data_IF_798258305204
#
_entry.id   IF_798258305204
#
_cell.length_a   1.000
_cell.length_b   1.000
_cell.length_c   1.000
_cell.angle_alpha   90.00
_cell.angle_beta   90.00
_cell.angle_gamma   90.00
#
_symmetry.space_group_name_H-M   'P 1'
#
loop_
_entity.id
_entity.type
_entity.pdbx_description
1 polymer ?
#
# COMPACT_ATOMS: atom_id res chain seq x y z
N UNK A 1 -7.81 1.98 9.95
CA UNK A 1 -7.62 1.67 8.42
C UNK A 1 -7.06 0.53 7.80
N UNK A 2 -7.30 -0.26 7.11
CA UNK A 2 -6.54 -1.94 6.74
C UNK A 2 -5.89 -1.78 5.87
N UNK A 3 -6.19 -0.96 4.86
CA UNK A 3 -5.94 -0.93 3.30
C UNK A 3 -4.56 -0.80 3.37
N UNK A 4 -3.77 0.75 4.01
CA UNK A 4 -2.43 1.26 4.05
C UNK A 4 -1.41 0.13 4.71
N UNK A 5 -2.05 -1.05 5.95
CA UNK A 5 -1.30 -1.72 6.07
C UNK A 5 -1.10 -2.50 5.41
N UNK A 6 -1.97 -3.20 4.73
CA UNK A 6 -2.17 -3.94 3.49
C UNK A 6 -0.51 -3.75 2.18
N UNK A 7 -1.10 -2.92 2.11
CA UNK A 7 -0.10 -2.29 1.13
C UNK A 7 1.38 -2.15 1.39
N UNK A 8 1.51 -2.06 3.00
CA UNK A 8 2.75 -1.87 3.25
C UNK A 8 3.52 -3.39 3.46
N UNK A 9 2.41 -4.08 3.29
CA UNK A 9 2.73 -5.31 3.34
C UNK A 9 3.27 -6.19 2.30
N UNK A 10 2.79 -5.47 1.21
CA UNK A 10 3.01 -6.37 0.10
C UNK A 10 4.16 -6.36 -1.00
N UNK A 11 5.01 -7.45 -1.49
CA UNK A 11 6.05 -7.00 -2.41
C UNK A 11 6.18 -6.18 -3.19
N UNK A 12 6.96 -5.48 -3.29
CA UNK A 12 7.26 -4.16 -4.40
C UNK A 12 6.84 -4.79 -5.88
N UNK A 13 7.09 -5.88 -6.29
CA UNK A 13 6.77 -6.54 -7.65
C UNK A 13 4.73 -6.41 -7.38
N UNK A 14 4.21 -6.70 -6.82
CA UNK A 14 3.12 -6.67 -6.42
C UNK A 14 2.28 -5.11 -6.38
N UNK A 15 2.87 -3.96 -5.82
CA UNK A 15 2.85 -2.83 -5.55
C UNK A 15 2.74 -2.08 -7.43
N UNK A 16 3.81 -2.56 -7.70
CA UNK A 16 4.49 -2.01 -9.41
C UNK A 16 3.23 -2.12 -10.04
N UNK A 17 2.30 -3.56 -9.77
CA UNK A 17 1.34 -4.00 -11.04
C UNK A 17 0.16 -3.13 -10.66
N UNK A 18 -0.35 -2.49 -9.74
CA UNK A 18 -1.22 -1.79 -8.99
C UNK A 18 -1.23 -0.67 -9.67
N UNK A 19 -0.35 0.22 -10.70
CA UNK A 19 -0.29 1.38 -10.93
C UNK A 19 -0.73 2.44 -9.84
N UNK A 20 -0.21 2.12 -8.90
CA UNK A 20 -0.31 3.60 -8.35
C UNK A 20 0.49 4.84 -8.17
N UNK A 21 0.08 6.09 -8.20
CA UNK A 21 0.65 7.03 -7.56
C UNK A 21 1.70 6.89 -7.12
N UNK A 22 2.83 7.32 -7.39
CA UNK A 22 4.14 7.29 -7.28
C UNK A 22 4.70 8.56 -5.74
N UNK A 23 3.76 8.73 -5.27
CA UNK A 23 3.52 9.24 -4.04
C UNK A 23 3.46 8.58 -2.66
N UNK A 24 1.73 7.80 -3.68
CA UNK A 24 1.71 6.66 -2.56
C UNK A 24 2.99 5.34 -2.61
N UNK A 25 3.26 5.03 -3.63
CA UNK A 25 4.03 3.83 -3.86
C UNK A 25 5.75 4.67 -2.65
N UNK A 26 5.99 6.04 -2.98
CA UNK A 26 7.46 6.51 -2.55
C UNK A 26 6.88 6.63 -0.76
N UNK A 27 5.50 6.63 -0.43
CA UNK A 27 4.91 6.84 1.10
C UNK A 27 5.17 5.62 1.77
N UNK A 28 4.91 4.18 0.89
CA UNK A 28 5.00 3.03 1.47
C UNK A 28 6.00 2.27 1.37
N UNK A 29 7.14 2.50 0.10
CA UNK A 29 8.79 2.74 0.54
C UNK A 29 9.14 2.87 1.57
N UNK A 30 8.71 4.29 2.17
CA UNK A 30 9.62 4.70 3.19
C UNK A 30 9.06 4.48 4.51
N UNK A 31 7.47 4.07 4.61
CA UNK A 31 6.90 3.39 5.77
C UNK A 31 7.74 1.59 6.08
N UNK A 32 8.02 1.03 5.28
CA UNK A 32 9.01 -0.23 4.86
C UNK A 32 10.15 -0.03 5.43
N UNK A 33 10.58 1.40 5.60
CA UNK A 33 12.35 1.71 6.06
C UNK A 33 12.91 1.54 7.49
N UNK A 34 11.34 2.08 7.96
CA UNK A 34 11.50 2.88 9.61
C UNK A 34 11.71 1.81 10.29
N UNK A 35 12.32 1.87 11.08
CA UNK A 35 12.10 0.77 12.11
C UNK A 35 11.38 1.04 13.75
N UNK A 36 11.38 2.36 13.79
CA UNK A 36 10.30 2.59 14.94
C UNK A 36 9.10 2.68 14.93
N UNK A 37 8.21 1.71 15.81
CA UNK A 37 6.66 1.33 15.62
C UNK A 37 6.13 2.40 16.00
N UNK A 38 6.00 3.81 16.84
CA UNK A 38 5.58 5.04 16.27
C UNK A 38 5.46 5.92 15.00
N UNK A 39 7.13 5.76 14.54
CA UNK A 39 7.18 6.72 13.20
C UNK A 39 6.26 5.82 12.36
N UNK A 40 6.53 4.17 12.06
CA UNK A 40 5.55 3.75 11.11
C UNK A 40 4.30 3.64 11.02
N UNK A 41 3.38 3.92 12.38
CA UNK A 41 2.10 3.92 12.64
C UNK A 41 1.74 5.81 12.14
N UNK A 42 2.18 6.46 12.47
CA UNK A 42 2.08 7.61 11.88
C UNK A 42 2.23 7.77 10.27
N UNK A 43 3.01 7.02 9.65
CA UNK A 43 3.53 7.04 8.45
C UNK A 43 2.30 5.73 7.53
N UNK A 44 1.58 4.87 8.25
CA UNK A 44 0.71 4.44 7.97
C UNK A 44 -0.48 5.39 7.84
N UNK A 45 -0.53 6.30 8.51
CA UNK A 45 -1.98 7.05 8.64
C UNK A 45 -1.53 7.90 7.68
N UNK A 46 -0.48 8.47 7.08
CA UNK A 46 -0.38 9.47 6.26
C UNK A 46 -0.74 8.86 5.23
N UNK A 47 -0.17 7.15 4.62
CA UNK A 47 -0.74 6.49 3.21
C UNK A 47 -2.20 6.68 3.31
N UNK A 48 -2.61 6.34 4.45
CA UNK A 48 -4.24 6.43 4.75
C UNK A 48 -4.82 7.79 4.09
N UNK A 49 -4.23 8.70 4.16
CA UNK A 49 -4.63 10.18 3.66
C UNK A 49 -4.37 10.52 2.42
N UNK A 50 -3.33 9.93 1.97
CA UNK A 50 -3.14 9.98 0.63
C UNK A 50 -4.33 9.45 -0.28
N UNK A 51 -4.14 8.05 0.12
CA UNK A 51 -5.52 7.08 -0.30
C UNK A 51 -6.87 7.61 -0.44
N UNK A 52 -7.20 8.91 0.38
CA UNK A 52 -8.39 9.66 0.74
C UNK A 52 -9.04 10.18 -1.03
N UNK A 53 -7.65 10.83 -1.72
CA UNK A 53 -7.75 11.75 -2.78
C UNK A 53 -7.70 11.08 -3.93
N UNK A 54 -7.65 9.61 -3.90
CA UNK A 54 -7.68 8.29 -5.22
C UNK A 54 -8.43 7.48 -5.30
N UNK A 55 -8.87 7.51 -6.00
CA UNK A 55 -10.20 6.22 -6.60
C UNK A 55 -9.44 4.84 -5.94
N UNK A 56 -9.79 4.44 -4.69
CA UNK A 56 -9.68 3.07 -4.01
C UNK A 56 -10.14 1.82 -4.59
N UNK A 57 -11.36 2.20 -5.70
CA UNK A 57 -12.04 1.03 -6.23
C UNK A 57 -10.84 -0.06 -7.30
N UNK A 58 -10.01 0.58 -7.83
CA UNK A 58 -8.50 -0.05 -8.68
C UNK A 58 -7.61 -0.82 -7.64
N UNK A 59 -7.14 -0.33 -6.04
CA UNK A 59 -6.63 -0.40 -5.56
C UNK A 59 -7.37 -1.94 -4.90
N UNK A 60 -8.40 -1.92 -4.15
CA UNK A 60 -8.75 -3.09 -3.76
C UNK A 60 -9.19 -4.20 -4.85
N UNK A 61 -9.27 -3.93 -6.33
CA UNK A 61 -9.69 -4.85 -7.21
C UNK A 61 -8.63 -5.37 -7.25
N UNK A 62 -7.31 -4.84 -7.23
CA UNK A 62 -5.72 -5.53 -7.88
C UNK A 62 -5.54 -6.41 -6.07
N UNK A 63 -5.70 -5.30 -5.05
CA UNK A 63 -5.91 -6.33 -3.83
C UNK A 63 -6.89 -7.82 -3.33
N UNK A 64 -7.73 -7.96 -4.20
CA UNK A 64 -8.69 -8.65 -3.95
C UNK A 64 -7.96 -10.21 -5.22
N UNK A 65 -7.65 -9.23 -6.02
CA UNK A 65 -6.61 -10.69 -7.25
C UNK A 65 -5.41 -11.30 -6.82
N UNK A 66 -4.52 -10.16 -5.35
CA UNK A 66 -3.66 -10.83 -4.79
C UNK A 66 -4.39 -11.82 -4.35
N UNK A 67 -5.07 -11.63 -3.12
CA UNK A 67 -5.50 -12.21 -1.86
C UNK A 67 -6.42 -13.51 -2.89
N UNK A 68 -6.62 -13.69 -4.09
CA UNK A 68 -7.61 -14.76 -4.02
C UNK A 68 -6.41 -15.61 -4.72
N UNK A 69 -5.07 -15.23 -5.19
CA UNK A 69 -3.84 -16.38 -5.76
C UNK A 69 -3.88 -16.21 -7.39
N UNK A 70 -4.39 -15.18 -7.69
CA UNK A 70 -4.21 -15.23 -9.16
C UNK A 70 -2.86 -14.53 -9.58
N UNK A 71 -2.19 -13.94 -8.34
CA UNK A 71 -1.10 -13.41 -8.81
C UNK A 71 0.04 -13.71 -7.85
N UNK A 72 0.24 -15.41 -8.18
CA UNK A 72 1.43 -16.56 -7.29
C UNK A 72 2.24 -16.51 -8.55
N UNK A 73 2.99 -15.66 -9.00
CA UNK A 73 4.57 -15.02 -9.59
C UNK A 73 5.65 -15.03 -8.94
#
# INVERSE_FOLDING_TARGET
>A
QRLGEQLVALPFGQLKTMELPDELLTAIEFTRKIRSHGARRRQIQHIGVLMRHIDPQPIENALDRIRTGNLRK
#
